data_IF_224623948877
#
_entry.id   IF_224623948877
#
_cell.length_a   1.000
_cell.length_b   1.000
_cell.length_c   1.000
_cell.angle_alpha   90.00
_cell.angle_beta   90.00
_cell.angle_gamma   90.00
#
_symmetry.space_group_name_H-M   'P 1'
#
loop_
_entity.id
_entity.type
_entity.pdbx_description
1 polymer ?
#
# COMPACT_ATOMS: atom_id res chain seq x y z
N UNK A 1 -1.39 9.93 -39.32
CA UNK A 1 -2.92 11.09 -39.65
C UNK A 1 -3.43 9.98 -38.95
N UNK A 2 -4.49 10.30 -38.13
CA UNK A 2 -5.42 9.59 -37.36
C UNK A 2 -5.44 9.23 -36.36
N UNK A 3 -5.83 9.13 -35.07
CA UNK A 3 -6.99 10.00 -34.58
C UNK A 3 -7.33 9.89 -33.22
N UNK A 4 -7.22 11.28 -32.30
CA UNK A 4 -7.49 11.35 -31.40
C UNK A 4 -8.95 11.60 -30.93
N UNK A 5 -9.90 10.57 -30.76
CA UNK A 5 -11.15 11.12 -30.08
C UNK A 5 -11.52 10.79 -28.49
N UNK A 6 -10.89 12.03 -27.81
CA UNK A 6 -12.04 13.03 -27.02
C UNK A 6 -12.96 11.78 -26.04
N UNK A 7 -12.54 12.49 -24.54
CA UNK A 7 -13.52 12.57 -23.74
C UNK A 7 -13.16 14.00 -22.98
N UNK A 8 -14.42 14.92 -23.73
CA UNK A 8 -14.96 15.93 -23.13
C UNK A 8 -15.96 15.98 -22.54
N UNK A 9 -16.33 15.80 -21.72
CA UNK A 9 -17.93 16.61 -21.34
C UNK A 9 -18.53 15.74 -20.02
N UNK A 10 -18.31 16.98 -18.72
CA UNK A 10 -19.54 16.75 -17.90
C UNK A 10 -18.66 17.75 -16.90
N UNK A 11 -19.50 19.18 -17.18
CA UNK A 11 -20.77 20.03 -16.59
C UNK A 11 -20.08 20.56 -15.74
N UNK A 12 -20.09 22.04 -15.39
CA UNK A 12 -20.35 22.89 -14.45
C UNK A 12 -21.30 23.06 -13.50
N UNK A 13 -21.40 23.04 -12.37
CA UNK A 13 -22.34 24.40 -11.59
C UNK A 13 -22.03 24.42 -10.63
N UNK A 14 -22.23 25.68 -9.65
CA UNK A 14 -21.53 26.26 -8.82
C UNK A 14 -21.11 26.25 -7.08
N UNK A 15 -20.37 27.49 -6.60
CA UNK A 15 -20.05 27.68 -5.78
C UNK A 15 -20.76 28.70 -4.80
N UNK A 16 -20.72 27.81 -3.43
CA UNK A 16 -21.74 28.51 -2.25
C UNK A 16 -20.97 28.46 -0.59
N UNK A 17 -20.15 29.49 -0.61
CA UNK A 17 -20.02 30.15 0.40
C UNK A 17 -19.92 29.32 1.63
N UNK A 18 -18.13 29.82 2.52
CA UNK A 18 -17.73 30.07 3.90
C UNK A 18 -18.64 29.19 5.26
N UNK A 19 -17.82 28.49 5.91
CA UNK A 19 -17.57 29.25 7.26
C UNK A 19 -16.32 28.63 8.03
N UNK A 20 -15.74 29.17 8.32
CA UNK A 20 -14.50 28.73 9.13
C UNK A 20 -15.23 28.58 10.68
N UNK A 21 -14.18 27.33 11.49
CA UNK A 21 -14.45 27.39 12.90
C UNK A 21 -12.61 26.61 13.57
N UNK A 22 -11.89 27.43 13.91
CA UNK A 22 -10.72 26.99 14.48
C UNK A 22 -11.11 26.24 15.76
N UNK A 23 -10.61 25.20 16.15
CA UNK A 23 -10.90 24.33 16.94
C UNK A 23 -9.18 23.61 17.91
N UNK A 24 -8.88 24.55 18.81
CA UNK A 24 -7.71 24.68 19.41
C UNK A 24 -7.70 23.57 20.80
N UNK A 25 -7.21 22.23 20.90
CA UNK A 25 -7.48 21.36 22.29
C UNK A 25 -5.99 21.12 22.27
N UNK A 26 -5.84 20.58 23.36
CA UNK A 26 -4.91 20.98 24.93
C UNK A 26 -3.95 19.13 24.52
N UNK A 27 -3.40 19.28 24.98
CA UNK A 27 -2.48 18.61 25.18
C UNK A 27 -2.25 17.93 26.77
N UNK A 28 -2.93 16.35 26.59
CA UNK A 28 -3.35 15.90 27.87
C UNK A 28 -2.79 14.91 27.95
N UNK A 29 -1.33 14.90 28.99
CA UNK A 29 -0.38 14.09 29.66
C UNK A 29 -1.47 12.74 30.31
N UNK A 30 -1.28 11.45 29.23
CA UNK A 30 -1.71 10.10 29.44
C UNK A 30 -0.42 9.31 30.22
N UNK A 31 0.19 9.61 31.19
CA UNK A 31 0.82 8.58 32.23
C UNK A 31 0.06 8.02 32.75
N UNK A 32 -0.75 6.76 32.98
CA UNK A 32 -1.05 5.62 33.40
C UNK A 32 -2.08 4.83 32.85
N UNK A 33 -1.51 3.37 32.31
CA UNK A 33 -2.19 2.25 31.90
C UNK A 33 -1.30 1.17 31.76
N UNK A 34 -1.24 1.08 33.57
CA UNK A 34 -1.05 -0.39 34.09
C UNK A 34 -2.25 -1.24 34.44
N UNK A 35 -2.45 -2.37 34.12
CA UNK A 35 -3.05 -3.50 34.69
C UNK A 35 -3.88 -3.47 33.77
N UNK A 36 -4.21 -4.48 32.71
CA UNK A 36 -5.51 -4.73 32.31
C UNK A 36 -5.34 -6.22 32.52
N UNK A 37 -6.67 -7.00 33.14
CA UNK A 37 -6.56 -8.87 33.63
C UNK A 37 -6.75 -9.61 32.54
N UNK A 38 -5.72 -10.42 32.62
CA UNK A 38 -5.30 -11.61 31.40
C UNK A 38 -6.74 -12.54 31.13
N UNK A 39 -7.33 -12.66 30.17
CA UNK A 39 -8.10 -14.19 29.61
C UNK A 39 -7.82 -15.25 30.27
N UNK A 40 -9.49 -15.45 30.61
CA UNK A 40 -8.84 -17.60 30.61
C UNK A 40 -10.02 -18.04 29.83
N UNK A 41 -9.51 -19.15 28.99
CA UNK A 41 -10.94 -19.71 28.41
C UNK A 41 -11.77 -20.70 28.93
N UNK A 42 -12.81 -20.32 28.60
CA UNK A 42 -13.73 -21.66 29.67
C UNK A 42 -13.59 -22.90 29.21
N UNK A 43 -14.09 -23.88 30.23
CA UNK A 43 -14.21 -25.29 30.34
C UNK A 43 -14.90 -25.62 29.58
N UNK A 44 -15.02 -26.75 28.29
CA UNK A 44 -15.82 -27.39 27.67
C UNK A 44 -16.62 -28.52 29.15
N UNK A 45 -18.02 -28.44 28.89
CA UNK A 45 -18.67 -29.02 29.50
C UNK A 45 -18.62 -30.87 29.12
N UNK A 46 -18.31 -31.65 29.94
CA UNK A 46 -18.51 -32.87 29.81
C UNK A 46 -19.64 -33.83 29.66
N UNK A 47 -19.90 -34.69 28.43
CA UNK A 47 -21.31 -35.91 28.34
C UNK A 47 -21.60 -36.95 29.48
N UNK A 48 -22.53 -36.74 29.71
CA UNK A 48 -23.10 -37.78 30.88
C UNK A 48 -24.80 -38.04 30.88
N UNK A 49 -25.02 -39.03 30.45
CA UNK A 49 -26.63 -39.15 30.30
C UNK A 49 -27.29 -40.25 31.53
N UNK A 50 -28.72 -40.03 31.26
CA UNK A 50 -29.42 -40.85 32.39
C UNK A 50 -31.05 -40.09 32.68
N UNK A 51 -31.91 -40.93 32.82
CA UNK A 51 -33.23 -41.18 33.26
C UNK A 51 -34.38 -40.31 32.99
N UNK A 52 -35.34 -41.16 32.54
CA UNK A 52 -36.75 -40.60 32.46
C UNK A 52 -37.29 -40.26 33.68
N UNK A 53 -38.66 -39.25 33.68
CA UNK A 53 -39.94 -39.02 34.36
C UNK A 53 -40.98 -37.81 33.57
N UNK A 54 -42.28 -38.72 33.12
CA UNK A 54 -43.09 -37.80 33.01
C UNK A 54 -43.98 -37.36 33.74
N UNK A 55 -44.10 -36.10 33.23
CA UNK A 55 -44.52 -35.08 34.29
C UNK A 55 -45.80 -34.24 33.17
N UNK A 56 -47.01 -34.08 33.06
CA UNK A 56 -47.78 -33.38 32.44
C UNK A 56 -47.32 -31.91 32.57
N UNK A 57 -47.54 -30.76 32.25
CA UNK A 57 -46.94 -29.32 32.89
C UNK A 57 -46.80 -28.61 31.37
N UNK A 58 -47.86 -27.52 30.93
CA UNK A 58 -48.02 -26.59 30.14
C UNK A 58 -46.50 -25.60 30.50
N UNK A 59 -45.71 -25.37 29.64
CA UNK A 59 -45.19 -24.27 29.87
C UNK A 59 -44.45 -23.56 28.81
N UNK A 60 -44.81 -22.67 28.36
CA UNK A 60 -44.64 -21.69 26.90
C UNK A 60 -43.36 -21.14 26.99
N UNK A 61 -42.40 -22.19 26.33
CA UNK A 61 -41.40 -22.19 26.51
C UNK A 61 -40.97 -21.09 24.93
N UNK A 62 -40.55 -19.86 24.95
CA UNK A 62 -40.11 -19.26 23.72
C UNK A 62 -38.50 -19.72 23.19
N UNK A 63 -39.11 -20.74 22.74
CA UNK A 63 -38.05 -21.27 21.86
C UNK A 63 -37.08 -19.83 20.86
N UNK A 64 -35.91 -19.42 21.42
CA UNK A 64 -35.16 -18.92 20.59
C UNK A 64 -34.70 -19.76 19.67
N UNK A 65 -35.27 -19.45 17.91
CA UNK A 65 -35.08 -19.62 17.12
C UNK A 65 -33.78 -18.98 16.77
N UNK A 66 -32.57 -19.50 16.75
CA UNK A 66 -31.61 -19.53 16.23
C UNK A 66 -32.16 -19.03 14.72
N UNK A 67 -32.12 -17.78 14.35
CA UNK A 67 -32.39 -17.58 12.99
C UNK A 67 -31.17 -17.92 12.01
N UNK A 68 -31.02 -18.82 11.39
CA UNK A 68 -31.02 -19.17 10.04
C UNK A 68 -31.32 -18.12 9.02
N UNK A 69 -29.96 -17.22 9.29
CA UNK A 69 -29.58 -15.92 8.13
C UNK A 69 -30.44 -16.25 7.09
N UNK A 70 -31.41 -15.34 6.58
CA UNK A 70 -32.31 -15.56 6.02
C UNK A 70 -31.89 -15.72 4.49
N UNK A 71 -31.97 -16.57 3.47
CA UNK A 71 -31.37 -16.76 1.67
C UNK A 71 -31.67 -15.42 1.19
N UNK A 72 -32.74 -14.64 1.78
CA UNK A 72 -33.13 -13.45 1.25
C UNK A 72 -32.47 -12.25 1.37
N UNK A 73 -31.38 -12.06 2.10
CA UNK A 73 -30.99 -10.65 2.28
C UNK A 73 -29.86 -10.95 1.11
N UNK A 74 -29.83 -10.33 0.17
CA UNK A 74 -29.12 -9.95 -1.28
C UNK A 74 -27.57 -9.94 -0.58
N UNK A 75 -26.67 -10.82 -0.90
CA UNK A 75 -25.14 -10.76 -0.48
C UNK A 75 -24.68 -9.48 -1.80
N UNK A 76 -25.01 -8.34 -0.38
CA UNK A 76 -24.21 -7.24 -0.70
C UNK A 76 -22.64 -7.45 -0.75
N UNK A 77 -21.66 -7.15 -1.92
CA UNK A 77 -20.53 -7.42 -1.70
C UNK A 77 -20.05 -5.70 -1.17
N UNK A 78 -18.66 -6.18 -0.59
CA UNK A 78 -17.20 -5.21 0.14
C UNK A 78 -17.88 -4.10 -1.02
N UNK A 79 -18.26 -2.65 -0.25
CA UNK A 79 -17.76 -1.64 -1.23
C UNK A 79 -16.40 -0.83 -0.33
N UNK A 80 -15.23 -0.99 -1.13
CA UNK A 80 -14.15 -0.36 -1.16
C UNK A 80 -13.97 1.03 -2.01
N UNK A 81 -13.36 2.07 -0.77
CA UNK A 81 -13.29 3.57 -1.70
C UNK A 81 -11.84 3.09 -2.49
N UNK A 82 -12.23 3.50 -3.60
CA UNK A 82 -11.10 3.49 -4.68
C UNK A 82 -10.81 5.28 -4.78
N UNK A 83 -9.28 5.63 -4.37
CA UNK A 83 -8.63 6.47 -4.19
C UNK A 83 -8.76 6.83 -6.05
N UNK A 84 -8.59 6.49 -7.15
CA UNK A 84 -8.53 6.99 -8.34
C UNK A 84 -9.94 7.89 -8.62
N UNK A 85 -11.12 6.88 -8.42
CA UNK A 85 -12.42 7.59 -8.41
C UNK A 85 -13.17 8.51 -7.62
N UNK A 86 -12.37 8.36 -6.30
CA UNK A 86 -12.45 8.75 -5.01
C UNK A 86 -14.38 8.62 -4.41
N UNK A 87 -14.85 7.52 -4.27
CA UNK A 87 -16.11 6.79 -4.70
C UNK A 87 -15.93 5.34 -3.84
N UNK A 88 -16.90 5.14 -2.94
CA UNK A 88 -17.36 3.87 -2.30
C UNK A 88 -17.46 2.87 -3.68
N UNK A 89 -17.02 1.65 -4.27
CA UNK A 89 -17.33 1.01 -4.76
C UNK A 89 -17.73 -0.13 -4.98
N UNK A 90 -18.39 -0.92 -5.75
CA UNK A 90 -18.47 -2.04 -5.21
C UNK A 90 -17.06 -3.06 -5.84
N UNK A 91 -16.86 -3.95 -4.88
CA UNK A 91 -15.46 -5.04 -5.27
C UNK A 91 -15.93 -6.41 -5.65
N UNK A 92 -15.18 -6.28 -7.26
CA UNK A 92 -15.49 -7.37 -8.20
C UNK A 92 -14.01 -7.59 -8.06
N UNK A 93 -13.57 -8.61 -7.98
CA UNK A 93 -12.45 -9.69 -8.21
C UNK A 93 -12.03 -9.64 -9.72
N UNK A 94 -11.04 -9.13 -10.75
CA UNK A 94 -10.71 -9.72 -11.60
C UNK A 94 -10.20 -10.70 -11.94
N UNK A 95 -9.81 -11.55 -10.98
CA UNK A 95 -8.63 -12.90 -10.92
C UNK A 95 -9.83 -13.83 -9.50
N UNK A 96 -9.39 -14.64 -9.98
CA UNK A 96 -9.02 -15.76 -8.67
C UNK A 96 -7.92 -16.71 -8.01
N UNK A 97 -6.94 -16.57 -7.30
CA UNK A 97 -6.82 -15.54 -6.53
C UNK A 97 -7.45 -14.05 -6.49
N UNK A 98 -7.83 -13.22 -5.62
CA UNK A 98 -7.59 -12.09 -5.42
C UNK A 98 -6.81 -11.50 -5.17
N UNK A 99 -5.85 -10.70 -6.04
CA UNK A 99 -4.47 -10.08 -6.34
C UNK A 99 -4.71 -9.00 -5.08
N UNK A 100 -4.03 -9.05 -3.93
CA UNK A 100 -3.33 -8.25 -2.98
C UNK A 100 -2.01 -7.67 -2.75
N UNK A 101 -1.72 -6.39 -3.64
CA UNK A 101 -0.37 -5.86 -2.82
C UNK A 101 -0.18 -4.54 -1.84
N UNK A 102 0.50 -4.95 -0.81
CA UNK A 102 0.56 -3.93 0.28
C UNK A 102 1.75 -3.33 0.54
N UNK A 103 1.95 -1.77 0.06
CA UNK A 103 3.47 -1.68 0.49
C UNK A 103 3.63 -1.70 2.00
N UNK A 104 5.13 -2.17 1.49
CA UNK A 104 5.99 -2.30 2.62
C UNK A 104 6.67 -1.21 3.60
N UNK A 105 7.15 -1.75 4.77
CA UNK A 105 8.00 -0.15 5.22
C UNK A 105 9.34 -0.50 4.51
N UNK A 106 9.75 0.79 4.93
CA UNK A 106 11.18 0.88 4.94
C UNK A 106 12.07 0.53 6.27
N UNK A 107 12.59 -0.38 6.18
CA UNK A 107 13.32 -1.41 7.23
C UNK A 107 14.47 -0.68 8.12
N UNK A 108 15.07 0.69 8.11
CA UNK A 108 15.72 1.52 8.72
C UNK A 108 15.48 1.55 10.16
N UNK A 109 14.47 1.65 10.79
CA UNK A 109 14.11 1.40 12.28
C UNK A 109 12.70 0.74 12.95
N UNK A 110 12.58 0.72 14.42
CA UNK A 110 11.64 0.05 14.38
C UNK A 110 10.16 0.50 13.95
N UNK A 111 9.23 -0.51 14.28
CA UNK A 111 7.76 0.02 13.79
C UNK A 111 6.69 0.87 14.54
N UNK A 112 6.12 1.47 14.45
CA UNK A 112 5.38 2.91 14.86
C UNK A 112 3.52 2.34 14.79
N UNK A 113 3.20 2.62 15.53
CA UNK A 113 1.69 2.83 15.44
C UNK A 113 0.68 3.49 14.26
N UNK A 114 1.35 3.82 13.50
CA UNK A 114 0.93 4.31 11.75
C UNK A 114 1.14 2.79 11.41
N UNK A 115 2.05 1.84 11.10
CA UNK A 115 2.79 1.00 10.65
C UNK A 115 1.34 0.05 10.88
N UNK A 116 1.71 -0.59 12.44
CA UNK A 116 0.25 -1.19 12.81
C UNK A 116 -1.06 -1.11 12.40
N UNK A 117 -1.11 -0.07 12.13
CA UNK A 117 -2.69 0.57 11.58
C UNK A 117 -2.99 0.15 10.12
N UNK A 118 -1.89 0.60 9.49
CA UNK A 118 -2.21 0.10 8.15
C UNK A 118 -2.27 -1.32 7.98
N UNK A 119 -1.15 -1.99 8.71
CA UNK A 119 -1.14 -3.58 9.04
C UNK A 119 -2.65 -4.05 9.08
N UNK A 120 -2.85 -3.71 10.24
CA UNK A 120 -4.05 -4.35 10.46
C UNK A 120 -5.50 -4.10 9.92
N UNK A 121 -5.50 -3.18 8.78
CA UNK A 121 -6.51 -2.56 7.95
C UNK A 121 -6.05 -3.77 7.06
N UNK A 122 -5.03 -3.95 6.38
CA UNK A 122 -4.67 -4.89 4.95
C UNK A 122 -5.20 -6.27 5.85
N UNK A 123 -4.88 -7.32 7.14
CA UNK A 123 -5.12 -8.01 7.55
C UNK A 123 -6.85 -7.92 7.86
N UNK A 124 -7.22 -7.09 8.25
CA UNK A 124 -9.19 -7.19 8.34
C UNK A 124 -9.70 -7.26 6.74
N UNK A 125 -9.51 -6.71 5.84
CA UNK A 125 -9.38 -7.10 4.20
C UNK A 125 -9.42 -7.98 3.81
N UNK A 126 -8.31 -8.84 4.08
CA UNK A 126 -8.37 -10.33 3.97
C UNK A 126 -8.38 -11.43 4.47
N UNK A 127 -8.71 -10.93 5.90
CA UNK A 127 -9.61 -12.11 6.10
C UNK A 127 -11.18 -11.98 6.04
N UNK A 128 -11.63 -10.51 6.05
CA UNK A 128 -13.31 -10.51 5.05
C UNK A 128 -13.09 -11.11 3.71
N UNK A 129 -12.14 -11.31 3.14
CA UNK A 129 -12.30 -11.76 1.58
C UNK A 129 -12.35 -12.82 1.76
N UNK A 130 -11.78 -13.61 2.90
CA UNK A 130 -11.08 -15.15 2.94
C UNK A 130 -12.66 -16.01 3.26
N UNK A 131 -13.26 -15.04 4.20
CA UNK A 131 -14.63 -15.07 5.44
C UNK A 131 -15.50 -15.35 3.93
N UNK A 132 -15.63 -14.41 3.06
CA UNK A 132 -16.49 -14.13 2.05
C UNK A 132 -16.39 -15.01 0.67
N UNK A 133 -14.89 -16.11 0.92
CA UNK A 133 -14.71 -17.49 -0.15
C UNK A 133 -14.04 -17.24 -1.18
N UNK A 134 -13.66 -15.88 -0.89
CA UNK A 134 -12.19 -15.58 -2.28
C UNK A 134 -10.96 -15.92 -1.68
N UNK A 135 -10.38 -16.65 -2.75
CA UNK A 135 -8.96 -17.00 -2.24
C UNK A 135 -8.57 -15.91 -2.42
N UNK A 136 -7.15 -15.93 -1.88
CA UNK A 136 -5.98 -14.35 -1.85
C UNK A 136 -4.92 -14.76 -1.71
N UNK A 137 -4.30 -13.84 -3.02
CA UNK A 137 -3.06 -13.81 -3.25
C UNK A 137 -2.21 -12.15 -2.53
N UNK A 138 -1.89 -12.73 -1.24
CA UNK A 138 -1.41 -11.59 -0.49
C UNK A 138 0.31 -11.29 -0.47
N UNK A 139 1.12 -10.16 -1.70
CA UNK A 139 2.28 -9.90 -0.94
C UNK A 139 2.33 -8.70 -0.30
N UNK A 140 3.58 -8.56 0.08
CA UNK A 140 4.21 -6.70 0.53
C UNK A 140 5.78 -6.91 0.81
N UNK A 141 6.64 -5.70 0.47
CA UNK A 141 8.02 -6.00 -0.07
C UNK A 141 8.07 -5.43 1.46
N UNK A 142 9.10 -5.55 1.28
CA UNK A 142 10.52 -5.07 2.16
C UNK A 142 11.23 -4.50 1.70
N UNK A 143 11.10 -2.46 1.27
CA UNK A 143 12.18 -1.86 0.87
C UNK A 143 13.26 -1.98 2.06
N UNK A 144 14.39 -2.74 1.86
CA UNK A 144 15.48 -3.14 2.28
C UNK A 144 16.71 -2.30 1.82
N UNK A 145 16.89 -1.55 0.85
CA UNK A 145 17.65 -0.35 0.40
C UNK A 145 16.98 0.79 0.31
N UNK A 146 17.30 2.04 0.56
CA UNK A 146 16.99 3.09 0.39
C UNK A 146 18.01 4.15 1.33
N UNK A 147 17.89 5.46 0.73
CA UNK A 147 18.97 6.27 1.65
C UNK A 147 18.69 6.45 3.08
N UNK A 148 17.78 6.26 3.47
CA UNK A 148 17.35 6.27 4.77
C UNK A 148 18.36 4.90 5.40
N UNK A 149 18.40 3.97 4.80
CA UNK A 149 18.88 2.92 4.91
C UNK A 149 20.48 2.41 5.15
N UNK A 150 20.76 3.33 4.04
CA UNK A 150 22.15 4.17 4.03
C UNK A 150 22.89 4.81 4.78
N UNK A 151 22.14 5.77 5.21
CA UNK A 151 22.42 6.59 5.92
C UNK A 151 22.55 6.07 7.42
N UNK A 152 21.40 5.19 7.81
CA UNK A 152 21.21 4.93 9.28
C UNK A 152 22.53 3.30 10.04
N UNK A 153 23.08 3.03 8.16
CA UNK A 153 23.75 2.07 8.42
C UNK A 153 25.27 2.40 8.60
N UNK A 154 25.43 3.75 7.98
CA UNK A 154 26.61 4.80 8.19
C UNK A 154 26.84 5.25 9.81
N UNK A 155 25.50 5.88 10.33
CA UNK A 155 25.41 6.13 12.07
C UNK A 155 25.75 5.23 12.71
N UNK A 156 25.65 3.84 12.60
CA UNK A 156 25.26 2.76 13.67
C UNK A 156 26.55 2.42 13.14
N UNK A 157 27.46 2.69 12.72
CA UNK A 157 28.42 1.33 12.07
C UNK A 157 28.35 0.14 11.27
N UNK A 158 27.28 0.09 10.85
CA UNK A 158 26.92 -1.34 11.20
C UNK A 158 26.56 -1.86 9.32
N UNK A 159 26.75 -2.69 8.51
CA UNK A 159 26.31 -3.20 6.97
C UNK A 159 24.71 -3.40 7.39
N UNK A 160 24.49 -2.35 5.72
CA UNK A 160 22.86 -2.14 5.60
C UNK A 160 22.13 -3.62 5.57
N UNK A 161 23.20 -3.96 4.87
CA UNK A 161 21.84 -5.76 4.96
C UNK A 161 21.91 -6.34 6.56
N UNK A 162 22.73 -6.33 7.25
CA UNK A 162 22.63 -6.64 8.81
C UNK A 162 21.48 -6.05 9.40
N UNK A 163 21.73 -4.55 9.26
CA UNK A 163 20.66 -3.55 9.71
C UNK A 163 18.79 -3.77 8.97
N UNK A 164 18.36 -4.14 7.97
CA UNK A 164 17.50 -4.05 7.50
C UNK A 164 17.32 -5.79 7.62
N UNK A 165 17.67 -6.94 7.84
CA UNK A 165 17.20 -7.84 8.33
C UNK A 165 16.65 -7.93 9.80
N UNK A 166 17.55 -7.41 10.76
CA UNK A 166 17.49 -7.04 12.36
C UNK A 166 16.01 -6.33 11.90
N UNK A 167 15.75 -5.31 11.56
CA UNK A 167 14.72 -4.04 11.39
C UNK A 167 12.94 -4.94 10.31
N UNK A 168 13.60 -5.76 9.74
CA UNK A 168 12.58 -6.84 8.90
C UNK A 168 12.23 -7.93 10.42
N UNK A 169 12.85 -8.42 10.99
CA UNK A 169 12.50 -9.56 11.98
C UNK A 169 11.64 -8.80 12.94
N UNK A 170 12.07 -7.54 13.54
CA UNK A 170 11.96 -7.36 14.60
C UNK A 170 10.16 -6.86 14.01
N UNK A 171 10.05 -5.64 12.60
CA UNK A 171 8.33 -5.72 12.11
C UNK A 171 7.81 -6.87 12.02
N UNK A 172 8.38 -8.50 11.69
CA UNK A 172 7.58 -9.30 11.45
C UNK A 172 7.37 -9.89 12.97
N UNK A 173 7.97 -10.07 13.72
CA UNK A 173 7.35 -10.29 15.24
C UNK A 173 6.30 -9.62 16.05
N UNK A 174 6.32 -8.23 15.33
CA UNK A 174 5.48 -7.14 16.20
C UNK A 174 4.00 -7.31 15.61
N UNK A 175 3.73 -7.73 13.77
CA UNK A 175 3.06 -8.00 13.17
C UNK A 175 2.30 -9.00 13.77
N UNK A 176 3.21 -10.41 13.81
CA UNK A 176 2.58 -11.36 14.94
C UNK A 176 1.82 -11.35 16.07
N UNK A 177 2.56 -10.65 16.74
CA UNK A 177 2.08 -9.85 18.20
C UNK A 177 0.85 -9.27 18.02
N UNK A 178 0.26 -8.50 16.83
CA UNK A 178 -0.69 -8.02 16.58
C UNK A 178 -2.01 -9.09 15.91
N UNK A 179 -1.33 -10.14 16.01
CA UNK A 179 -2.13 -11.86 15.42
C UNK A 179 -2.89 -10.95 13.66
N UNK A 180 -1.64 -10.08 13.20
CA UNK A 180 -1.97 -10.01 11.35
C UNK A 180 -1.36 -11.50 11.15
N UNK A 181 -2.35 -11.91 10.07
CA UNK A 181 -1.80 -12.92 8.88
C UNK A 181 -0.32 -12.53 8.08
N UNK A 182 0.57 -13.60 7.84
CA UNK A 182 1.84 -13.16 7.48
C UNK A 182 1.64 -13.30 5.96
N UNK A 183 1.73 -12.09 5.22
CA UNK A 183 2.09 -12.55 3.05
C UNK A 183 2.57 -13.29 2.95
N UNK A 184 1.98 -14.05 2.02
CA UNK A 184 2.35 -14.86 0.99
C UNK A 184 3.63 -15.21 0.90
N UNK A 185 3.89 -13.39 0.49
CA UNK A 185 4.76 -12.91 -0.43
C UNK A 185 5.85 -12.20 0.11
N UNK A 186 6.89 -12.17 0.30
CA UNK A 186 7.62 -11.19 1.30
C UNK A 186 8.59 -10.51 0.29
N UNK A 187 8.46 -9.93 -0.91
CA UNK A 187 9.61 -9.70 -1.73
C UNK A 187 10.87 -8.44 -1.63
N UNK A 188 12.00 -8.19 -1.80
CA UNK A 188 12.61 -7.13 -0.96
C UNK A 188 13.06 -6.62 -2.45
N UNK A 189 13.25 -5.53 -1.82
CA UNK A 189 13.52 -4.12 -3.21
C UNK A 189 14.69 -4.53 -3.56
N UNK A 190 15.89 -5.00 -2.69
CA UNK A 190 17.41 -5.37 -3.40
C UNK A 190 17.45 -7.04 -4.33
N UNK A 191 16.19 -7.30 -4.63
CA UNK A 191 16.19 -8.30 -5.15
C UNK A 191 15.58 -7.96 -6.71
N UNK A 192 15.25 -7.04 -7.19
CA UNK A 192 14.89 -6.51 -7.94
C UNK A 192 15.58 -5.31 -8.25
N UNK A 193 16.89 -4.59 -7.51
CA UNK A 193 17.40 -3.41 -8.26
C UNK A 193 18.26 -3.81 -9.41
N UNK A 194 19.09 -4.86 -9.96
CA UNK A 194 19.88 -5.44 -11.11
C UNK A 194 18.78 -4.66 -12.07
N UNK A 195 17.90 -5.35 -11.98
CA UNK A 195 16.74 -5.49 -13.30
C UNK A 195 15.99 -3.77 -13.31
N UNK A 196 15.73 -3.28 -12.12
CA UNK A 196 15.66 -1.93 -12.74
C UNK A 196 17.16 -0.82 -13.18
N UNK A 197 18.45 -1.46 -12.79
CA UNK A 197 18.94 -1.03 -13.36
C UNK A 197 19.70 -0.91 -15.23
N UNK A 198 18.92 -2.32 -15.65
CA UNK A 198 18.67 -2.66 -16.73
C UNK A 198 17.47 -1.71 -17.17
N UNK A 199 16.68 -1.73 -17.05
CA UNK A 199 15.33 -0.81 -17.45
C UNK A 199 16.22 0.55 -17.60
N UNK A 200 16.38 1.06 -16.41
CA UNK A 200 17.35 2.39 -16.63
C UNK A 200 18.15 2.61 -18.05
N UNK A 201 18.92 1.61 -17.62
CA UNK A 201 19.85 1.53 -19.12
C UNK A 201 18.76 1.47 -20.77
N UNK A 202 17.89 0.37 -20.46
CA UNK A 202 17.24 0.49 -21.92
C UNK A 202 16.39 2.04 -22.14
N UNK A 203 15.52 2.44 -21.43
CA UNK A 203 14.83 3.49 -21.06
C UNK A 203 15.43 4.55 -21.37
N UNK A 204 17.11 4.69 -21.34
CA UNK A 204 17.97 6.01 -21.47
C UNK A 204 18.41 5.94 -23.18
N UNK A 205 18.46 4.47 -23.59
CA UNK A 205 18.93 4.36 -24.88
C UNK A 205 17.84 4.11 -25.75
N UNK A 206 16.13 4.41 -25.39
CA UNK A 206 15.09 4.70 -26.15
C UNK A 206 14.66 6.09 -25.94
N UNK A 207 15.55 6.97 -25.58
CA UNK A 207 15.22 8.32 -25.44
C UNK A 207 14.53 8.73 -24.59
N UNK A 208 13.21 7.87 -23.45
CA UNK A 208 12.48 8.17 -22.90
C UNK A 208 12.79 8.30 -21.51
N UNK A 209 14.46 8.33 -20.92
CA UNK A 209 14.83 8.50 -19.80
C UNK A 209 16.00 9.10 -20.09
N UNK A 210 16.94 10.19 -19.20
CA UNK A 210 17.73 11.06 -19.38
C UNK A 210 18.53 11.22 -18.44
N UNK A 211 19.61 11.53 -18.18
CA UNK A 211 21.14 11.56 -17.66
C UNK A 211 20.93 13.17 -17.14
N UNK A 212 20.85 12.96 -15.72
CA UNK A 212 21.45 14.79 -15.35
C UNK A 212 22.46 14.54 -13.72
N UNK A 213 22.27 15.62 -13.38
CA UNK A 213 23.34 15.33 -11.87
C UNK A 213 22.50 14.46 -11.12
N UNK A 214 23.16 13.30 -10.06
CA UNK A 214 22.34 12.39 -9.46
C UNK A 214 21.85 11.57 -10.18
N UNK A 215 21.81 11.18 -11.51
CA UNK A 215 21.77 9.64 -11.64
C UNK A 215 20.96 9.70 -13.57
N UNK A 216 19.94 8.53 -13.59
CA UNK A 216 19.22 8.43 -14.61
C UNK A 216 17.69 9.11 -14.11
N UNK A 217 16.99 9.81 -14.96
CA UNK A 217 16.18 10.00 -14.50
C UNK A 217 14.59 9.84 -15.67
N UNK A 218 13.32 9.40 -15.33
CA UNK A 218 12.78 9.49 -15.83
C UNK A 218 11.79 10.91 -16.44
N UNK A 219 11.59 11.54 -17.29
CA UNK A 219 10.86 12.48 -17.66
C UNK A 219 9.06 12.17 -17.87
N UNK A 220 8.42 13.52 -17.04
CA UNK A 220 7.36 12.73 -16.69
C UNK A 220 6.29 13.98 -17.27
N UNK A 221 5.73 14.34 -17.95
CA UNK A 221 4.78 15.67 -18.24
C UNK A 221 3.63 15.76 -17.18
N UNK A 222 4.00 16.59 -16.36
CA UNK A 222 3.13 17.22 -15.35
C UNK A 222 1.37 16.63 -15.53
N UNK A 223 1.03 16.85 -16.70
CA UNK A 223 -0.45 16.51 -17.29
C UNK A 223 -0.99 15.15 -17.25
N UNK A 224 0.19 14.32 -16.73
CA UNK A 224 -0.01 12.76 -16.44
C UNK A 224 0.19 12.56 -14.77
N UNK A 225 0.30 13.28 -14.04
CA UNK A 225 0.07 13.23 -12.54
C UNK A 225 -1.21 13.60 -12.48
N UNK A 226 -2.04 13.50 -10.86
CA UNK A 226 -3.03 13.46 -10.08
C UNK A 226 -4.35 12.53 -10.80
N UNK A 227 -3.97 11.28 -10.94
CA UNK A 227 -5.17 9.94 -11.12
C UNK A 227 -5.37 10.22 -9.56
N UNK A 228 -4.82 9.87 -8.68
CA UNK A 228 -5.18 9.33 -7.37
C UNK A 228 -4.97 10.40 -6.70
N UNK A 229 -4.19 12.11 -6.94
CA UNK A 229 -4.70 13.28 -6.00
C UNK A 229 -5.93 13.59 -6.54
N UNK A 230 -5.82 13.59 -7.70
CA UNK A 230 -7.64 14.22 -8.67
C UNK A 230 -7.91 15.43 -7.87
N UNK A 231 -7.07 16.38 -7.56
CA UNK A 231 -6.43 17.78 -8.72
C UNK A 231 -5.48 17.49 -9.70
N UNK A 232 -5.48 18.32 -10.41
CA UNK A 232 -3.99 18.90 -11.56
C UNK A 232 -2.47 18.92 -10.16
N UNK A 233 -1.59 18.12 -10.74
CA UNK A 233 -0.67 18.37 -9.97
C UNK A 233 -0.17 19.67 -9.52
N UNK A 234 -0.56 20.71 -10.78
CA UNK A 234 -0.05 22.32 -10.84
C UNK A 234 -1.05 22.85 -10.01
N UNK A 235 -1.77 22.54 -9.94
CA UNK A 235 -3.13 23.04 -8.33
C UNK A 235 -2.87 22.77 -7.11
N UNK A 236 -2.43 21.63 -7.10
CA UNK A 236 -1.95 21.22 -5.67
C UNK A 236 -0.13 21.82 -5.49
N UNK A 237 0.18 22.15 -6.23
CA UNK A 237 1.52 23.00 -5.83
C UNK A 237 1.23 24.33 -4.76
N UNK A 238 1.99 24.72 -3.36
CA UNK A 238 1.75 25.71 -2.64
C UNK A 238 1.94 26.83 -3.75
N UNK A 239 3.31 26.74 -5.21
CA UNK A 239 4.11 27.31 -5.80
C UNK A 239 3.63 26.82 -7.42
N UNK A 240 3.76 28.13 -8.47
CA UNK A 240 3.56 27.30 -9.68
C UNK A 240 4.70 26.11 -9.92
N UNK A 241 4.83 25.39 -10.86
CA UNK A 241 5.31 24.17 -10.71
C UNK A 241 7.09 24.33 -11.78
N UNK A 242 7.06 25.86 -12.31
CA UNK A 242 8.35 26.51 -12.51
C UNK A 242 9.04 26.80 -11.47
N UNK A 243 8.47 27.41 -10.40
CA UNK A 243 9.31 27.81 -9.16
C UNK A 243 9.70 26.91 -8.14
N UNK A 244 9.29 25.21 -8.34
CA UNK A 244 9.60 24.20 -7.68
C UNK A 244 11.26 24.02 -7.98
N UNK A 245 11.94 23.81 -7.19
CA UNK A 245 13.47 23.80 -7.21
C UNK A 245 13.28 21.77 -7.97
N UNK A 246 13.92 21.73 -9.53
CA UNK A 246 13.86 20.75 -9.77
C UNK A 246 15.37 19.87 -9.02
N UNK A 247 16.43 20.73 -8.41
CA UNK A 247 17.41 20.24 -8.18
C UNK A 247 18.01 19.82 -9.56
N UNK A 248 18.52 18.46 -8.83
CA UNK A 248 19.54 17.59 -9.89
C UNK A 248 18.29 17.25 -11.31
N UNK A 249 17.11 17.65 -11.35
CA UNK A 249 16.03 17.03 -12.38
C UNK A 249 15.59 18.57 -13.62
N UNK A 250 15.38 17.72 -14.38
CA UNK A 250 14.79 18.44 -15.95
C UNK A 250 13.42 18.86 -15.23
N UNK A 251 12.99 18.35 -14.75
CA UNK A 251 11.04 18.59 -14.21
C UNK A 251 11.25 18.28 -12.89
N UNK A 252 10.15 19.08 -11.70
CA UNK A 252 10.40 19.06 -10.58
C UNK A 252 9.71 17.57 -10.21
N UNK A 253 8.97 17.15 -11.22
CA UNK A 253 7.66 16.07 -11.09
C UNK A 253 8.88 14.62 -11.85
N UNK A 254 9.92 14.85 -11.99
CA UNK A 254 10.76 13.74 -13.04
C UNK A 254 11.17 12.41 -11.18
N UNK A 255 11.00 11.24 -11.97
CA UNK A 255 11.51 10.11 -10.70
C UNK A 255 12.92 9.63 -11.42
N UNK A 256 13.98 9.36 -9.83
CA UNK A 256 15.23 8.75 -10.37
C UNK A 256 14.73 7.27 -10.42
N UNK A 257 15.62 6.80 -11.94
CA UNK A 257 15.07 5.49 -11.66
C UNK A 257 16.51 4.55 -11.53
N UNK A 258 17.72 5.54 -11.58
CA UNK A 258 19.01 4.99 -11.03
C UNK A 258 19.70 6.24 -10.93
N UNK A 259 20.49 6.01 -9.34
CA UNK A 259 21.24 6.90 -9.07
C UNK A 259 22.37 6.13 -8.66
N UNK A 260 23.29 7.46 -8.07
CA UNK A 260 24.86 6.89 -7.73
C UNK A 260 25.21 6.19 -6.15
N UNK A 261 26.14 5.16 -6.61
CA UNK A 261 26.26 4.70 -4.82
C UNK A 261 26.48 5.46 -3.98
N UNK A 262 25.71 5.12 -2.74
CA UNK A 262 25.69 5.78 -1.66
C UNK A 262 26.61 5.17 -0.50
N UNK A 263 27.38 6.05 0.39
CA UNK A 263 28.22 5.89 1.42
C UNK A 263 27.50 5.04 2.41
N UNK A 264 27.95 3.57 2.71
CA UNK A 264 27.08 2.56 3.81
C UNK A 264 26.09 1.82 3.10
N UNK A 265 25.67 2.41 2.34
CA UNK A 265 24.25 1.75 0.93
C UNK A 265 25.18 0.36 -0.01
N UNK A 266 24.59 -0.25 -0.41
CA UNK A 266 24.57 -1.32 -1.24
C UNK A 266 24.45 -0.76 -2.46
N UNK A 267 25.05 -1.46 -3.51
CA UNK A 267 25.57 -0.70 -4.99
C UNK A 267 25.47 -1.90 -5.51
N UNK A 268 25.34 -2.04 -7.31
CA UNK A 268 24.86 -2.68 -8.24
C UNK A 268 25.34 -2.37 -9.52
N UNK A 269 25.99 -3.34 -10.38
CA UNK A 269 26.60 -2.95 -11.47
C UNK A 269 26.37 -3.32 -12.60
N UNK A 270 24.62 -2.95 -12.77
CA UNK A 270 23.85 -3.47 -14.33
C UNK A 270 24.78 -3.03 -15.64
N UNK A 271 24.81 -3.79 -16.63
CA UNK A 271 25.19 -3.38 -17.49
C UNK A 271 24.76 -2.27 -18.47
N UNK A 272 25.66 -1.54 -18.77
CA UNK A 272 25.45 -0.25 -19.99
C UNK A 272 25.02 0.99 -19.37
N UNK A 273 25.37 0.91 -17.62
CA UNK A 273 25.33 2.11 -17.07
C UNK A 273 26.21 1.66 -15.87
N UNK A 274 26.69 2.70 -15.33
CA UNK A 274 27.03 2.74 -13.63
C UNK A 274 27.32 2.71 -12.96
N UNK A 275 27.69 2.09 -11.87
CA UNK A 275 27.55 1.46 -10.88
C UNK A 275 26.60 1.84 -9.93
N UNK A 276 25.74 1.68 -9.09
CA UNK A 276 24.72 2.76 -8.50
C UNK A 276 23.67 1.59 -7.68
N UNK A 277 22.86 2.90 -7.24
CA UNK A 277 21.27 1.99 -6.74
C UNK A 277 19.92 2.43 -7.16
N UNK A 278 19.00 1.84 -6.89
CA UNK A 278 18.12 1.57 -8.28
C UNK A 278 17.11 3.30 -7.10
N UNK A 279 15.90 3.55 -7.81
CA UNK A 279 14.82 4.91 -7.36
C UNK A 279 13.41 3.93 -6.68
N UNK A 280 13.26 4.49 -5.66
CA UNK A 280 12.35 3.92 -4.94
C UNK A 280 11.01 3.69 -5.71
N UNK A 281 10.19 4.24 -6.54
CA UNK A 281 9.34 3.90 -7.02
C UNK A 281 8.67 2.61 -7.79
N UNK A 282 10.40 2.17 -8.74
CA UNK A 282 10.11 1.31 -9.81
C UNK A 282 10.15 -0.21 -8.61
N UNK A 283 10.63 -0.17 -7.55
CA UNK A 283 10.83 -1.15 -7.09
C UNK A 283 9.44 -1.98 -7.08
N UNK A 284 8.54 -1.35 -6.39
CA UNK A 284 7.09 -1.65 -6.51
C UNK A 284 6.41 -1.92 -7.24
N UNK A 285 6.53 -1.55 -8.55
CA UNK A 285 6.17 -1.67 -9.84
C UNK A 285 6.28 -3.25 -10.29
N UNK A 286 7.99 -3.23 -9.90
CA UNK A 286 8.61 -4.59 -10.47
C UNK A 286 7.73 -5.58 -9.34
N UNK A 287 8.12 -5.94 -8.50
CA UNK A 287 7.66 -6.62 -7.60
C UNK A 287 6.23 -6.85 -7.16
N UNK A 288 5.43 -6.24 -7.52
CA UNK A 288 4.30 -6.38 -7.68
C UNK A 288 3.65 -6.51 -8.72
N UNK A 289 4.08 -6.94 -9.89
CA UNK A 289 3.81 -7.24 -11.30
C UNK A 289 4.43 -9.25 -11.38
N UNK A 290 5.61 -9.06 -10.90
CA UNK A 290 5.69 -10.45 -10.34
C UNK A 290 4.89 -11.71 -9.45
N UNK A 291 4.24 -10.90 -8.50
CA UNK A 291 3.96 -11.53 -7.41
C UNK A 291 3.07 -10.55 -6.58
N UNK A 292 1.79 -9.98 -6.22
CA UNK A 292 1.07 -11.13 -7.08
C UNK A 292 0.45 -11.82 -8.30
N UNK A 293 1.17 -10.90 -9.19
CA UNK A 293 1.01 -10.92 -10.62
C UNK A 293 0.04 -9.38 -11.17
N UNK A 294 0.00 -9.15 -12.36
CA UNK A 294 -1.22 -8.29 -13.00
C UNK A 294 -2.36 -9.11 -13.79
N UNK A 295 -3.24 -8.04 -13.47
CA UNK A 295 -3.36 -6.98 -12.98
C UNK A 295 -4.10 -7.45 -11.46
N UNK A 296 -3.73 -6.01 -10.31
CA UNK A 296 -3.91 -5.90 -9.13
C UNK A 296 -5.22 -5.87 -8.86
N UNK A 297 -6.09 -6.76 -7.77
CA UNK A 297 -7.21 -6.45 -7.32
C UNK A 297 -7.43 -5.44 -6.30
N UNK A 298 -6.37 -5.27 -5.61
CA UNK A 298 -6.12 -4.26 -4.34
C UNK A 298 -4.75 -4.20 -4.50
N UNK A 299 -4.16 -2.68 -4.65
CA UNK A 299 -3.25 -1.94 -4.14
C UNK A 299 -3.43 -1.12 -3.25
N UNK A 300 -2.85 -1.41 -2.21
CA UNK A 300 -3.11 -0.70 -0.75
C UNK A 300 -1.54 -0.04 0.03
N UNK A 301 -1.47 1.22 0.63
CA UNK A 301 -0.58 1.15 1.42
C UNK A 301 -1.05 2.88 2.23
N UNK A 302 -0.62 3.17 2.70
CA UNK A 302 -0.70 4.62 3.94
C UNK A 302 -1.11 5.52 2.73
N UNK A 303 -2.13 6.47 3.55
CA UNK A 303 -2.17 7.68 3.21
C UNK A 303 -1.39 8.70 2.38
N UNK A 304 -0.60 8.50 3.06
CA UNK A 304 0.87 9.24 2.34
C UNK A 304 1.57 8.75 1.13
N UNK A 305 0.87 7.36 0.82
CA UNK A 305 1.74 6.71 -0.18
C UNK A 305 1.07 6.87 -1.49
N UNK A 306 -0.04 7.19 -0.92
CA UNK A 306 -1.14 7.84 -2.74
C UNK A 306 -0.31 9.02 -3.79
N UNK A 307 0.54 9.60 -2.71
CA UNK A 307 1.62 10.68 -3.88
C UNK A 307 2.75 11.00 -2.91
N UNK A 308 3.92 10.54 -3.64
CA UNK A 308 4.37 10.69 -4.75
C UNK A 308 4.06 8.57 -4.93
N UNK A 309 4.20 8.00 -4.17
CA UNK A 309 4.40 6.64 -4.03
C UNK A 309 3.54 6.08 -5.41
N UNK A 310 2.29 5.80 -5.07
CA UNK A 310 1.64 4.87 -5.60
C UNK A 310 1.07 5.90 -7.16
N UNK A 311 1.04 7.04 -7.00
CA UNK A 311 1.37 7.92 -8.54
C UNK A 311 2.29 7.85 -9.36
N UNK A 312 3.19 7.68 -9.08
CA UNK A 312 4.73 7.30 -9.33
C UNK A 312 4.83 5.86 -10.06
N UNK A 313 4.26 4.90 -9.45
CA UNK A 313 3.90 3.52 -10.01
C UNK A 313 3.32 3.39 -11.00
N UNK A 314 2.26 3.83 -11.04
CA UNK A 314 0.80 4.31 -12.22
C UNK A 314 1.48 4.37 -13.89
N UNK A 315 2.56 5.51 -13.29
CA UNK A 315 3.26 6.23 -14.28
C UNK A 315 4.69 5.42 -14.88
N UNK A 316 5.39 4.51 -14.31
CA UNK A 316 6.07 4.05 -14.07
C UNK A 316 5.85 2.71 -15.30
N UNK A 317 4.52 1.94 -14.54
CA UNK A 317 3.57 1.02 -15.03
C UNK A 317 3.42 1.52 -16.74
N UNK A 318 2.91 2.65 -16.78
CA UNK A 318 2.61 2.72 -17.97
C UNK A 318 4.27 2.87 -19.08
N UNK A 319 4.91 3.95 -18.83
CA UNK A 319 6.60 3.86 -19.12
C UNK A 319 6.66 2.36 -19.37
N UNK A 320 6.90 1.50 -18.48
CA UNK A 320 6.96 0.07 -19.19
C UNK A 320 6.02 -1.02 -19.67
N UNK A 321 5.13 -0.13 -20.33
CA UNK A 321 4.11 -1.04 -21.14
C UNK A 321 3.33 -1.56 -20.79
N UNK A 322 2.91 -1.61 -18.96
CA UNK A 322 2.12 -2.18 -18.22
C UNK A 322 0.83 -1.21 -17.87
N UNK A 323 -0.13 -2.14 -18.55
CA UNK A 323 -1.36 -1.89 -19.19
C UNK A 323 -2.66 -1.82 -18.14
N UNK A 324 -2.63 -3.21 -17.77
CA UNK A 324 -3.32 -3.69 -15.93
C UNK A 324 -2.77 -3.94 -15.39
N UNK A 325 -1.92 -2.08 -14.63
CA UNK A 325 -1.86 -2.00 -13.04
C UNK A 325 -2.82 -2.50 -11.97
N UNK A 326 -3.77 -1.64 -11.77
CA UNK A 326 -4.29 -2.29 -10.63
C UNK A 326 -6.14 -1.77 -10.80
N UNK A 327 -7.26 -2.08 -10.41
CA UNK A 327 -8.40 -1.64 -10.36
C UNK A 327 -8.84 -1.42 -9.67
N UNK A 328 -8.14 -1.36 -8.21
CA UNK A 328 -8.64 -0.45 -7.10
C UNK A 328 -7.28 0.05 -6.50
N UNK A 329 -6.70 1.23 -6.30
CA UNK A 329 -5.69 1.97 -5.45
C UNK A 329 -6.39 2.37 -4.26
N UNK A 330 -6.69 1.58 -3.10
CA UNK A 330 -7.53 2.08 -1.53
C UNK A 330 -6.24 2.80 -1.11
N UNK A 331 -6.69 3.61 -0.18
CA UNK A 331 -5.53 4.14 0.53
C UNK A 331 -6.19 3.76 2.00
N UNK A 332 -5.26 3.55 2.91
CA UNK A 332 -5.15 3.01 4.20
C UNK A 332 -6.42 3.78 5.20
N UNK A 333 -7.13 4.64 4.57
CA UNK A 333 -8.40 5.29 4.92
C UNK A 333 -9.51 4.72 4.99
N UNK A 334 -9.71 3.32 5.92
CA UNK A 334 -11.00 2.85 6.05
C UNK A 334 -11.38 3.53 7.07
N UNK A 335 -12.03 4.91 6.73
CA UNK A 335 -12.58 5.90 7.32
C UNK A 335 -14.84 5.40 7.06
N UNK A 336 -14.42 4.48 8.20
CA UNK A 336 -16.07 4.36 8.49
C UNK A 336 -17.39 5.92 8.71
#
# INVERSE_FOLDING_TARGET
MGGRARLSRLATVNRGCDDGAAARGDAGNISSIAQLPRYQPARKPGVGGGGLHAGDGARRGVERRVQYLCPCRRRQGVRLYNSATRRKERFQPVGDPVRLYACGPTVYAPAHLGHAKSYVAVDVLRRWLEYRGHAVRHAQNFTDIADETAQVAVRDAVDEAELTVRYETEFLVQMDALGNLRPHVLPRASEVAEEIGVLAARLLAEGSAYESEGGIWLSVDPGQHGALLGTEISAALCEPASAVDSGPKRGPFDFMLWGPPLSGGRSWSPGGIPPGRPGWHLECTLMASRDPGLPLDIHFGGADLAYPHHESELLLADALGIWEWANTVAPGCITG
#
